data_IF_248140318272
#
_entry.id   IF_248140318272
#
_cell.length_a   1.000
_cell.length_b   1.000
_cell.length_c   1.000
_cell.angle_alpha   90.00
_cell.angle_beta   90.00
_cell.angle_gamma   90.00
#
_symmetry.space_group_name_H-M   'P 1'
#
loop_
_entity.id
_entity.type
_entity.pdbx_description
1 polymer ?
2 water ?
#
# COMPACT_ATOMS: atom_id res chain seq x y z
N UNK A 1 13.95 2.35 4.18
CA UNK A 1 12.85 3.17 3.59
C UNK A 1 11.89 2.31 2.77
N UNK A 2 10.66 2.14 3.28
CA UNK A 2 9.63 1.36 2.60
C UNK A 2 8.52 2.22 2.02
N UNK A 3 7.84 1.68 1.02
CA UNK A 3 6.93 2.46 0.18
C UNK A 3 5.63 1.71 0.02
N UNK A 4 4.53 2.43 0.11
CA UNK A 4 3.21 1.84 -0.08
C UNK A 4 2.73 2.33 -1.42
N UNK A 5 2.09 1.46 -2.16
CA UNK A 5 1.57 1.87 -3.47
C UNK A 5 0.09 1.53 -3.57
N UNK A 6 -0.74 2.54 -3.79
CA UNK A 6 -2.18 2.34 -3.94
C UNK A 6 -2.53 2.45 -5.44
N UNK A 7 -3.01 1.36 -6.02
CA UNK A 7 -3.44 1.43 -7.42
C UNK A 7 -4.89 1.94 -7.55
N UNK A 8 -5.07 3.10 -8.17
CA UNK A 8 -6.45 3.58 -8.41
C UNK A 8 -7.34 3.40 -7.18
N UNK A 9 -6.96 4.02 -6.04
CA UNK A 9 -7.85 3.88 -4.87
C UNK A 9 -9.21 4.58 -5.10
N UNK A 10 -10.22 4.05 -4.40
CA UNK A 10 -11.63 4.19 -4.76
C UNK A 10 -12.40 4.97 -3.68
N UNK A 11 -12.07 4.73 -2.40
CA UNK A 11 -12.88 5.20 -1.26
C UNK A 11 -12.09 6.20 -0.38
N UNK A 12 -12.55 7.46 -0.32
CA UNK A 12 -11.68 8.47 0.30
C UNK A 12 -11.17 8.16 1.73
N UNK A 13 -12.03 7.71 2.68
CA UNK A 13 -11.45 7.49 4.03
C UNK A 13 -10.35 6.41 4.07
N UNK A 14 -10.33 5.43 3.16
CA UNK A 14 -9.24 4.46 3.22
C UNK A 14 -7.91 5.14 2.94
N UNK A 15 -7.90 6.02 1.93
CA UNK A 15 -6.70 6.73 1.56
C UNK A 15 -6.32 7.71 2.66
N UNK A 16 -7.30 8.41 3.24
CA UNK A 16 -7.00 9.24 4.42
C UNK A 16 -6.35 8.48 5.58
N UNK A 17 -6.92 7.32 5.95
CA UNK A 17 -6.30 6.43 6.96
C UNK A 17 -4.89 5.98 6.61
N UNK A 18 -4.64 5.68 5.33
CA UNK A 18 -3.33 5.20 4.88
C UNK A 18 -2.30 6.36 4.86
N UNK A 19 -2.73 7.57 4.54
CA UNK A 19 -1.84 8.71 4.74
C UNK A 19 -1.41 8.88 6.19
N UNK A 20 -2.37 8.87 7.11
CA UNK A 20 -2.03 8.81 8.54
C UNK A 20 -1.05 7.67 8.90
N UNK A 21 -1.30 6.49 8.38
CA UNK A 21 -0.44 5.33 8.66
C UNK A 21 0.99 5.55 8.19
N UNK A 22 1.16 6.06 6.97
CA UNK A 22 2.48 6.45 6.46
C UNK A 22 3.15 7.52 7.33
N UNK A 23 2.37 8.44 7.86
CA UNK A 23 2.95 9.46 8.72
C UNK A 23 3.43 8.83 10.03
N UNK A 24 2.72 7.83 10.56
CA UNK A 24 3.06 7.20 11.83
C UNK A 24 4.22 6.20 11.75
N UNK A 25 4.52 5.72 10.54
CA UNK A 25 5.50 4.70 10.36
C UNK A 25 6.71 5.19 9.55
N UNK A 26 6.69 6.43 9.07
CA UNK A 26 7.77 6.91 8.20
C UNK A 26 7.80 6.33 6.77
N UNK A 27 6.76 5.59 6.34
CA UNK A 27 6.74 5.04 4.96
C UNK A 27 6.31 6.14 3.97
N UNK A 28 6.71 6.02 2.71
CA UNK A 28 6.25 6.93 1.65
C UNK A 28 5.02 6.34 0.99
N UNK A 29 4.13 7.18 0.49
CA UNK A 29 2.92 6.71 -0.16
C UNK A 29 2.90 7.08 -1.65
N UNK A 30 2.62 6.10 -2.51
CA UNK A 30 2.53 6.34 -3.95
C UNK A 30 1.13 6.04 -4.41
N UNK A 31 0.56 6.96 -5.17
CA UNK A 31 -0.79 6.74 -5.62
C UNK A 31 -0.84 6.70 -7.16
N UNK A 32 -1.39 5.63 -7.70
CA UNK A 32 -1.43 5.53 -9.14
C UNK A 32 -2.78 5.97 -9.66
N UNK A 33 -2.79 7.09 -10.38
CA UNK A 33 -4.02 7.66 -10.90
C UNK A 33 -4.58 6.75 -11.98
N UNK A 34 -5.90 6.84 -12.29
CA UNK A 34 -6.84 7.79 -11.69
C UNK A 34 -7.47 7.24 -10.38
N UNK A 35 -7.70 8.13 -9.42
CA UNK A 35 -8.41 7.79 -8.18
C UNK A 35 -9.92 7.91 -8.39
N UNK A 36 -10.73 7.19 -7.61
CA UNK A 36 -12.18 7.30 -7.74
C UNK A 36 -12.81 8.50 -7.04
N UNK A 37 -11.98 9.44 -6.57
CA UNK A 37 -12.48 10.61 -5.84
C UNK A 37 -11.50 11.75 -6.05
N UNK A 38 -11.91 12.98 -5.74
CA UNK A 38 -11.01 14.16 -5.89
C UNK A 38 -10.21 14.38 -4.58
N UNK A 39 -8.97 14.85 -4.66
CA UNK A 39 -8.28 15.26 -3.42
C UNK A 39 -9.11 16.20 -2.56
N UNK A 40 -10.00 16.96 -3.18
CA UNK A 40 -10.78 17.97 -2.45
C UNK A 40 -11.97 17.41 -1.71
N UNK A 41 -12.23 16.13 -1.90
CA UNK A 41 -13.36 15.44 -1.28
C UNK A 41 -13.34 15.56 0.24
N UNK A 42 -14.44 16.03 0.83
CA UNK A 42 -14.46 16.28 2.28
C UNK A 42 -14.23 14.96 3.03
N UNK A 43 -14.76 13.86 2.49
CA UNK A 43 -14.58 12.54 3.10
C UNK A 43 -13.10 12.14 3.31
N UNK A 44 -12.19 12.74 2.55
CA UNK A 44 -10.78 12.38 2.63
C UNK A 44 -10.14 12.87 3.93
N UNK A 45 -10.66 13.96 4.46
CA UNK A 45 -10.01 14.72 5.53
C UNK A 45 -10.75 14.67 6.85
N UNK A 46 -11.92 14.03 6.85
CA UNK A 46 -12.62 13.64 8.06
C UNK A 46 -11.60 13.09 9.06
N UNK A 47 -10.53 12.50 8.54
CA UNK A 47 -9.39 12.02 9.35
C UNK A 47 -8.72 13.10 10.24
N UNK A 48 -8.84 14.38 9.85
CA UNK A 48 -8.07 15.46 10.49
C UNK A 48 -6.58 15.41 10.15
N UNK A 49 -6.27 15.36 8.86
CA UNK A 49 -4.86 15.30 8.41
C UNK A 49 -4.20 16.68 8.43
N UNK A 50 -2.98 16.71 8.95
CA UNK A 50 -2.15 17.86 8.93
C UNK A 50 -1.46 17.99 7.60
N UNK A 51 -1.01 19.22 7.30
CA UNK A 51 -0.41 19.53 6.03
C UNK A 51 0.82 18.68 5.81
N UNK A 52 1.57 18.46 6.88
CA UNK A 52 2.86 17.75 6.79
C UNK A 52 2.64 16.33 6.32
N UNK A 53 1.45 15.79 6.58
CA UNK A 53 1.24 14.37 6.25
C UNK A 53 1.17 14.17 4.73
N UNK A 54 0.87 15.24 3.99
CA UNK A 54 0.79 15.12 2.53
C UNK A 54 2.12 15.19 1.86
N UNK A 55 3.18 15.48 2.61
CA UNK A 55 4.46 15.68 1.93
C UNK A 55 5.14 14.34 1.69
N UNK A 56 4.57 13.30 2.27
CA UNK A 56 5.04 11.94 2.02
C UNK A 56 4.41 11.30 0.73
N UNK A 57 3.44 11.97 0.12
CA UNK A 57 2.58 11.36 -0.90
C UNK A 57 3.03 11.75 -2.31
N UNK A 58 3.17 10.78 -3.21
CA UNK A 58 3.49 11.07 -4.64
C UNK A 58 2.40 10.49 -5.56
N UNK A 59 1.89 11.32 -6.47
CA UNK A 59 0.84 10.92 -7.43
C UNK A 59 1.54 10.53 -8.73
N UNK A 60 1.15 9.40 -9.30
CA UNK A 60 1.74 8.92 -10.55
C UNK A 60 0.63 8.79 -11.57
N UNK A 61 0.85 9.29 -12.78
CA UNK A 61 -0.18 9.32 -13.82
C UNK A 61 -0.66 7.90 -14.16
N UNK A 62 0.25 6.94 -14.12
CA UNK A 62 -0.15 5.54 -14.30
C UNK A 62 1.00 4.67 -13.88
N UNK A 63 0.78 3.39 -14.06
CA UNK A 63 1.66 2.41 -13.54
C UNK A 63 3.04 2.44 -14.21
N UNK A 64 3.09 2.76 -15.51
CA UNK A 64 4.36 2.85 -16.20
C UNK A 64 5.15 4.05 -15.71
N UNK A 65 4.47 5.19 -15.56
CA UNK A 65 5.11 6.40 -15.02
C UNK A 65 5.65 6.15 -13.61
N UNK A 66 4.89 5.45 -12.78
CA UNK A 66 5.38 5.06 -11.44
C UNK A 66 6.66 4.24 -11.53
N UNK A 67 6.66 3.25 -12.41
CA UNK A 67 7.88 2.42 -12.56
C UNK A 67 9.07 3.25 -13.06
N UNK A 68 8.83 4.21 -13.94
CA UNK A 68 9.91 5.05 -14.44
C UNK A 68 10.41 6.06 -13.40
N UNK A 69 9.52 6.66 -12.61
CA UNK A 69 9.96 7.55 -11.54
C UNK A 69 10.67 6.82 -10.41
N UNK A 70 10.25 5.59 -10.09
CA UNK A 70 10.60 5.01 -8.78
C UNK A 70 11.55 3.85 -8.92
N UNK A 71 11.43 3.16 -10.04
CA UNK A 71 12.36 2.09 -10.33
C UNK A 71 12.49 1.09 -9.20
N UNK A 72 11.37 0.52 -8.76
CA UNK A 72 11.36 -0.33 -7.56
C UNK A 72 12.21 -1.59 -7.72
N UNK A 73 13.11 -1.80 -6.76
CA UNK A 73 13.97 -2.97 -6.69
C UNK A 73 13.08 -4.19 -6.54
N UNK A 74 12.30 -4.18 -5.47
CA UNK A 74 11.31 -5.22 -5.24
C UNK A 74 9.89 -4.66 -5.12
N UNK A 75 8.97 -5.22 -5.89
CA UNK A 75 7.60 -4.78 -5.82
C UNK A 75 6.75 -5.95 -5.38
N UNK A 76 6.08 -5.82 -4.23
CA UNK A 76 5.12 -6.85 -3.79
C UNK A 76 3.66 -6.44 -4.08
N UNK A 77 2.79 -7.41 -4.31
CA UNK A 77 1.38 -7.09 -4.50
C UNK A 77 0.56 -7.98 -3.61
N UNK A 78 -0.37 -7.34 -2.90
CA UNK A 78 -1.35 -8.07 -2.11
C UNK A 78 -2.48 -8.48 -3.04
N UNK A 79 -2.81 -9.76 -3.01
CA UNK A 79 -3.87 -10.29 -3.85
C UNK A 79 -4.32 -11.52 -3.13
N UNK A 80 -5.61 -11.82 -3.20
CA UNK A 80 -6.15 -13.03 -2.56
C UNK A 80 -5.74 -14.30 -3.35
N UNK A 81 -5.42 -14.14 -4.62
CA UNK A 81 -4.81 -15.21 -5.42
C UNK A 81 -3.27 -15.34 -5.26
N UNK A 82 -2.74 -15.04 -4.08
CA UNK A 82 -1.29 -15.02 -3.92
C UNK A 82 -0.86 -16.19 -3.06
N UNK A 83 0.39 -16.61 -3.23
CA UNK A 83 0.86 -17.82 -2.54
C UNK A 83 1.37 -17.59 -1.12
N UNK A 84 2.52 -16.90 -0.93
CA UNK A 84 2.98 -16.76 0.46
C UNK A 84 2.12 -15.79 1.31
N UNK A 85 1.80 -16.18 2.54
CA UNK A 85 1.34 -15.25 3.57
C UNK A 85 2.29 -14.07 3.57
N UNK A 86 1.76 -12.87 3.83
CA UNK A 86 2.62 -11.68 3.83
C UNK A 86 3.73 -11.76 4.90
N UNK A 87 3.52 -12.54 5.95
CA UNK A 87 4.59 -12.73 6.93
C UNK A 87 5.64 -13.85 6.57
N UNK A 88 5.40 -14.63 5.52
CA UNK A 88 6.35 -15.65 5.03
C UNK A 88 7.43 -15.08 4.11
N UNK A 89 7.45 -13.77 3.95
CA UNK A 89 8.36 -13.09 3.05
C UNK A 89 9.31 -12.27 3.91
N UNK A 90 10.54 -12.07 3.45
CA UNK A 90 11.51 -11.29 4.21
C UNK A 90 11.69 -9.91 3.61
N UNK A 91 11.18 -8.90 4.28
CA UNK A 91 11.16 -7.58 3.70
C UNK A 91 12.54 -6.97 3.89
N UNK A 92 12.85 -5.92 3.14
CA UNK A 92 14.12 -5.25 3.31
C UNK A 92 14.03 -3.85 2.77
N UNK A 93 15.09 -3.09 3.01
CA UNK A 93 15.12 -1.69 2.63
C UNK A 93 14.72 -1.45 1.17
N UNK A 94 13.88 -0.45 0.94
CA UNK A 94 13.46 -0.12 -0.45
C UNK A 94 12.37 -0.97 -1.11
N UNK A 95 11.80 -1.95 -0.39
CA UNK A 95 10.64 -2.70 -0.88
C UNK A 95 9.42 -1.79 -1.11
N UNK A 96 8.73 -2.02 -2.22
CA UNK A 96 7.48 -1.35 -2.48
C UNK A 96 6.37 -2.35 -2.27
N UNK A 97 5.31 -1.91 -1.57
CA UNK A 97 4.19 -2.77 -1.24
C UNK A 97 2.91 -2.27 -1.87
N UNK A 98 2.34 -3.07 -2.77
CA UNK A 98 1.34 -2.55 -3.67
C UNK A 98 -0.05 -3.16 -3.43
N UNK A 99 -1.07 -2.29 -3.47
CA UNK A 99 -2.47 -2.68 -3.20
C UNK A 99 -3.44 -2.19 -4.28
N UNK A 100 -4.43 -3.01 -4.57
CA UNK A 100 -5.44 -2.62 -5.51
C UNK A 100 -6.61 -2.00 -4.78
N UNK A 101 -7.55 -1.45 -5.54
CA UNK A 101 -8.75 -0.82 -5.03
C UNK A 101 -9.52 -1.76 -4.11
N UNK A 102 -10.23 -1.15 -3.19
CA UNK A 102 -11.16 -1.83 -2.31
C UNK A 102 -12.03 -2.91 -3.01
N UNK A 103 -12.62 -2.61 -4.17
CA UNK A 103 -13.37 -3.63 -4.95
C UNK A 103 -12.48 -4.63 -5.67
N UNK A 104 -11.86 -4.17 -6.75
CA UNK A 104 -11.26 -5.04 -7.74
C UNK A 104 -9.97 -5.76 -7.30
N UNK A 105 -9.21 -5.21 -6.37
CA UNK A 105 -7.75 -5.53 -6.39
C UNK A 105 -7.13 -5.43 -7.81
N UNK A 106 -5.95 -6.01 -8.01
CA UNK A 106 -5.09 -5.54 -9.13
C UNK A 106 -5.33 -6.22 -10.50
N UNK A 107 -5.25 -5.44 -11.59
CA UNK A 107 -5.44 -6.00 -12.96
C UNK A 107 -4.41 -7.04 -13.33
N UNK A 108 -4.80 -7.98 -14.19
CA UNK A 108 -3.91 -9.04 -14.64
C UNK A 108 -2.58 -8.49 -15.22
N UNK A 109 -2.67 -7.40 -15.96
CA UNK A 109 -1.49 -6.85 -16.65
C UNK A 109 -0.43 -6.34 -15.67
N UNK A 110 -0.89 -5.93 -14.49
CA UNK A 110 0.03 -5.69 -13.38
C UNK A 110 0.47 -6.94 -12.64
N UNK A 111 -0.43 -7.86 -12.34
CA UNK A 111 -0.01 -9.04 -11.57
C UNK A 111 0.91 -9.96 -12.34
N UNK A 112 0.69 -10.03 -13.65
CA UNK A 112 1.55 -10.83 -14.51
C UNK A 112 2.97 -10.28 -14.59
N UNK A 113 3.13 -8.98 -14.31
CA UNK A 113 4.45 -8.34 -14.24
C UNK A 113 5.33 -8.80 -13.08
N UNK A 114 4.79 -9.65 -12.19
CA UNK A 114 5.42 -10.03 -10.92
C UNK A 114 5.59 -11.54 -10.84
N UNK A 115 6.74 -11.99 -10.32
CA UNK A 115 6.93 -13.40 -10.02
C UNK A 115 5.98 -13.88 -8.92
N UNK A 116 5.72 -15.18 -8.86
CA UNK A 116 4.72 -15.72 -7.93
C UNK A 116 4.99 -15.34 -6.49
N UNK A 117 6.26 -15.26 -6.11
CA UNK A 117 6.61 -15.15 -4.69
C UNK A 117 6.62 -13.68 -4.27
N UNK A 118 6.34 -12.79 -5.21
CA UNK A 118 6.10 -11.41 -4.87
C UNK A 118 4.59 -11.09 -4.83
N UNK A 119 3.75 -12.12 -4.90
CA UNK A 119 2.31 -11.94 -4.80
C UNK A 119 1.82 -12.54 -3.52
N UNK A 120 1.57 -11.66 -2.55
CA UNK A 120 1.35 -12.06 -1.17
C UNK A 120 -0.11 -11.97 -0.78
N UNK A 121 -0.44 -12.65 0.30
CA UNK A 121 -1.80 -12.73 0.72
C UNK A 121 -1.85 -12.65 2.23
N UNK A 122 -2.98 -12.17 2.74
CA UNK A 122 -3.16 -12.03 4.19
C UNK A 122 -3.96 -13.24 4.63
N UNK A 123 -3.43 -14.02 5.58
CA UNK A 123 -4.18 -15.22 5.87
C UNK A 123 -5.59 -14.93 6.35
N UNK A 124 -6.50 -15.82 5.99
CA UNK A 124 -7.88 -15.78 6.42
C UNK A 124 -8.46 -17.16 6.61
N UNK A 125 -9.47 -17.19 7.46
CA UNK A 125 -10.28 -18.36 7.71
C UNK A 125 -11.05 -18.72 6.43
N UNK A 126 -11.38 -20.02 6.22
CA UNK A 126 -12.20 -20.39 5.04
C UNK A 126 -13.48 -19.57 4.95
N UNK A 127 -13.89 -19.23 3.73
CA UNK A 127 -15.13 -18.49 3.48
C UNK A 127 -15.12 -17.11 4.11
N UNK A 128 -13.99 -16.44 3.92
CA UNK A 128 -13.77 -15.08 4.31
C UNK A 128 -14.47 -14.10 3.41
N UNK A 129 -14.63 -12.89 3.88
CA UNK A 129 -15.16 -11.85 3.05
C UNK A 129 -14.06 -10.81 2.86
N UNK A 130 -14.27 -9.81 2.03
CA UNK A 130 -13.18 -8.88 1.78
C UNK A 130 -12.89 -8.00 2.98
N UNK A 131 -11.61 -7.70 3.13
CA UNK A 131 -11.08 -6.93 4.25
C UNK A 131 -11.08 -5.44 3.87
N UNK A 132 -11.32 -4.56 4.83
CA UNK A 132 -11.20 -3.14 4.57
C UNK A 132 -9.75 -2.83 4.08
N UNK A 133 -9.59 -2.00 3.04
CA UNK A 133 -8.27 -1.79 2.42
C UNK A 133 -7.22 -1.18 3.35
N UNK A 134 -7.62 -0.22 4.15
CA UNK A 134 -6.69 0.38 5.06
C UNK A 134 -6.36 -0.53 6.23
N UNK A 135 -7.30 -1.40 6.63
CA UNK A 135 -6.88 -2.48 7.55
C UNK A 135 -5.79 -3.38 6.93
N UNK A 136 -6.00 -3.80 5.69
CA UNK A 136 -5.06 -4.70 5.01
C UNK A 136 -3.68 -4.06 4.88
N UNK A 137 -3.64 -2.78 4.51
CA UNK A 137 -2.36 -2.10 4.35
C UNK A 137 -1.67 -2.01 5.70
N UNK A 138 -2.42 -1.67 6.74
CA UNK A 138 -1.85 -1.61 8.10
C UNK A 138 -1.17 -2.91 8.53
N UNK A 139 -1.81 -4.04 8.24
CA UNK A 139 -1.28 -5.32 8.67
C UNK A 139 0.00 -5.57 7.89
N UNK A 140 -0.03 -5.26 6.60
CA UNK A 140 1.09 -5.59 5.74
C UNK A 140 2.29 -4.72 6.13
N UNK A 141 2.03 -3.44 6.37
CA UNK A 141 3.04 -2.49 6.74
C UNK A 141 3.69 -2.80 8.09
N UNK A 142 2.87 -3.03 9.12
CA UNK A 142 3.40 -3.29 10.44
C UNK A 142 4.19 -4.58 10.53
N UNK A 143 3.76 -5.61 9.83
CA UNK A 143 4.53 -6.83 9.77
C UNK A 143 5.90 -6.61 9.08
N UNK A 144 5.93 -5.91 7.96
CA UNK A 144 7.20 -5.47 7.37
C UNK A 144 8.06 -4.66 8.33
N UNK A 145 7.47 -3.63 8.94
CA UNK A 145 8.21 -2.72 9.78
C UNK A 145 8.79 -3.51 10.97
N UNK A 146 7.98 -4.39 11.57
CA UNK A 146 8.45 -5.32 12.59
C UNK A 146 9.66 -6.11 12.12
N UNK A 147 9.56 -6.76 10.97
CA UNK A 147 10.69 -7.54 10.49
C UNK A 147 11.97 -6.72 10.51
N UNK A 148 11.87 -5.43 10.20
CA UNK A 148 13.04 -4.56 10.12
C UNK A 148 13.43 -4.02 11.48
N UNK A 149 12.72 -4.44 12.53
CA UNK A 149 13.01 -3.95 13.86
C UNK A 149 12.52 -2.54 14.10
N UNK A 150 11.45 -2.14 13.40
CA UNK A 150 10.86 -0.81 13.61
C UNK A 150 11.82 0.39 13.52
N UNK A 151 12.76 0.39 12.56
CA UNK A 151 13.62 1.58 12.45
C UNK A 151 12.80 2.87 12.38
N UNK A 152 13.16 3.82 13.23
CA UNK A 152 12.60 5.16 13.21
C UNK A 152 11.54 5.32 14.30
N UNK A 153 11.14 4.21 14.92
CA UNK A 153 10.12 4.28 15.98
C UNK A 153 10.73 4.83 17.26
N UNK A 154 9.93 5.59 18.02
CA UNK A 154 10.32 5.99 19.36
C UNK A 154 10.62 4.71 20.16
N UNK A 155 11.86 4.62 20.67
CA UNK A 155 12.34 3.43 21.39
C UNK A 155 11.87 3.43 22.85
N UNK A 156 11.65 4.63 23.41
CA UNK A 156 10.95 4.79 24.69
C UNK A 156 9.41 4.78 24.50
#
# INVERSE_FOLDING_TARGET
MLNIVLYEPEIPPNTGNIIRLCANTGFRLHIIEPMGFAWDDKRLRRAGLDYHEFTAVTRHHDYRAFLEAENPQRLFALTTKGTPAHSAVSYQDGDYLMFGPETRGLPASILDALPAEQKIRIPMVPDSRSMNLSNAVSVVVYEAWRQLGYPGAVLRD
#
